data_IF_304533883176
#
_entry.id   IF_304533883176
#
_cell.length_a   1.000
_cell.length_b   1.000
_cell.length_c   1.000
_cell.angle_alpha   90.00
_cell.angle_beta   90.00
_cell.angle_gamma   90.00
#
_symmetry.space_group_name_H-M   'P 1'
#
loop_
_entity.id
_entity.type
_entity.pdbx_description
1 polymer ?
#
# COMPACT_ATOMS: atom_id res chain seq x y z
N UNK A 1 13.31 -4.12 14.87
CA UNK A 1 14.17 -3.93 13.53
C UNK A 1 13.38 -3.93 12.32
N UNK A 2 13.75 -3.36 11.29
CA UNK A 2 12.71 -2.91 10.11
C UNK A 2 12.92 -4.12 9.32
N UNK A 3 12.10 -5.35 8.51
CA UNK A 3 12.12 -6.01 7.71
C UNK A 3 12.22 -5.18 6.50
N UNK A 4 13.41 -5.89 5.33
CA UNK A 4 12.78 -5.46 4.13
C UNK A 4 12.46 -6.35 3.22
N UNK A 5 11.87 -5.64 2.60
CA UNK A 5 10.67 -6.25 1.27
C UNK A 5 11.11 -5.95 -0.25
N UNK A 6 11.37 -6.90 -0.89
CA UNK A 6 11.66 -6.54 -2.27
C UNK A 6 10.43 -6.38 -2.72
N UNK A 7 10.72 -5.47 -3.77
CA UNK A 7 9.34 -4.70 -4.74
C UNK A 7 10.51 -4.30 -6.12
N UNK A 8 9.70 -4.65 -7.49
CA UNK A 8 9.83 -4.23 -8.54
C UNK A 8 9.18 -3.33 -9.00
N UNK A 9 8.23 -2.37 -8.21
CA UNK A 9 7.74 -1.27 -8.73
C UNK A 9 8.57 -0.24 -7.67
N UNK A 10 9.08 0.70 -8.98
CA UNK A 10 9.69 1.98 -8.34
C UNK A 10 9.26 3.01 -7.26
N UNK A 11 7.98 3.11 -7.63
CA UNK A 11 6.99 4.22 -6.67
C UNK A 11 7.18 2.99 -5.34
N UNK A 12 6.73 2.08 -5.53
CA UNK A 12 6.85 1.26 -3.90
C UNK A 12 8.61 1.07 -3.02
N UNK A 13 9.23 1.82 -3.78
CA UNK A 13 10.46 1.70 -3.41
C UNK A 13 10.44 3.24 -1.84
N UNK A 14 10.96 2.99 -0.66
CA UNK A 14 11.25 3.59 -0.14
C UNK A 14 9.83 3.97 0.38
N UNK A 15 8.57 3.08 0.51
CA UNK A 15 7.46 3.14 1.15
C UNK A 15 8.15 1.86 2.44
N UNK A 16 7.51 2.35 3.35
CA UNK A 16 6.84 1.87 4.51
C UNK A 16 5.66 1.48 5.08
N UNK A 17 5.53 0.18 6.33
CA UNK A 17 4.19 0.60 6.75
C UNK A 17 4.42 -0.73 8.51
N UNK A 18 4.24 -0.26 9.46
CA UNK A 18 4.47 -0.53 10.78
C UNK A 18 6.41 -1.01 10.68
N UNK A 19 6.67 -2.98 9.85
CA UNK A 19 7.72 -3.01 10.42
C UNK A 19 8.65 -3.16 9.29
N UNK A 20 7.66 -2.99 7.94
CA UNK A 20 8.54 -3.62 6.65
C UNK A 20 8.80 -2.24 6.12
N UNK A 21 9.94 -2.63 5.45
CA UNK A 21 10.04 -1.40 4.06
C UNK A 21 10.00 -2.08 2.51
N UNK A 22 9.38 -1.38 1.77
CA UNK A 22 9.68 -1.99 0.54
C UNK A 22 11.01 -1.37 -0.49
N UNK A 23 12.17 -1.84 -0.82
CA UNK A 23 13.14 -1.68 -1.39
C UNK A 23 13.35 -2.48 -2.90
N UNK A 24 13.12 -1.40 -4.04
CA UNK A 24 13.55 -2.03 -5.15
C UNK A 24 15.05 -2.31 -5.39
N UNK A 25 15.14 -3.98 -5.61
CA UNK A 25 16.67 -3.77 -6.27
C UNK A 25 17.35 -3.04 -6.96
N UNK A 26 18.70 -2.60 -6.66
CA UNK A 26 19.79 -2.07 -7.35
C UNK A 26 19.93 -2.91 -8.89
N UNK A 27 19.17 -2.47 -9.96
CA UNK A 27 19.84 -3.31 -11.28
C UNK A 27 21.13 -3.18 -11.73
N UNK A 28 21.71 -3.82 -12.10
CA UNK A 28 23.24 -3.97 -12.48
C UNK A 28 23.38 -3.10 -13.48
N UNK A 29 22.50 -3.37 -14.31
CA UNK A 29 22.78 -2.30 -15.68
C UNK A 29 22.72 -0.78 -15.44
N UNK A 30 22.20 -0.24 -14.31
CA UNK A 30 22.58 1.33 -13.64
C UNK A 30 23.82 1.15 -12.87
N UNK A 31 24.44 0.51 -12.83
CA UNK A 31 26.26 0.59 -12.49
C UNK A 31 26.66 0.46 -13.58
N UNK A 32 26.68 0.32 -14.92
CA UNK A 32 27.01 0.44 -16.28
C UNK A 32 27.12 1.88 -16.94
N UNK A 33 28.29 2.51 -17.22
CA UNK A 33 28.52 3.38 -17.43
C UNK A 33 28.68 3.37 -19.50
N UNK A 34 28.70 2.38 -19.86
CA UNK A 34 28.29 2.45 -21.35
C UNK A 34 26.33 2.24 -21.69
N UNK A 35 25.47 1.24 -20.73
CA UNK A 35 24.23 1.46 -20.50
C UNK A 35 23.63 2.81 -20.17
N UNK A 36 24.13 4.14 -19.51
CA UNK A 36 24.06 5.22 -19.18
C UNK A 36 23.94 6.20 -20.69
N UNK A 37 25.24 5.92 -21.22
CA UNK A 37 25.31 6.71 -22.37
C UNK A 37 24.31 6.34 -23.52
N UNK A 38 24.03 5.05 -23.55
CA UNK A 38 23.45 4.73 -24.53
C UNK A 38 21.65 4.44 -24.53
N UNK A 39 21.54 4.52 -23.15
CA UNK A 39 19.76 3.85 -23.11
C UNK A 39 19.29 5.36 -22.46
N UNK A 40 19.77 5.82 -21.07
CA UNK A 40 19.58 7.04 -20.27
C UNK A 40 19.81 7.85 -20.20
N UNK A 41 20.96 8.51 -20.78
CA UNK A 41 21.58 9.82 -21.03
C UNK A 41 20.51 10.84 -22.47
N UNK A 42 20.05 9.98 -23.08
CA UNK A 42 19.27 10.26 -24.49
C UNK A 42 17.97 10.52 -23.98
N UNK A 43 17.79 10.30 -22.47
CA UNK A 43 16.13 10.28 -22.17
C UNK A 43 15.81 11.44 -20.45
N UNK A 44 15.71 12.93 -20.67
CA UNK A 44 15.89 13.26 -19.35
C UNK A 44 15.21 12.59 -17.86
N UNK A 45 13.47 12.41 -18.87
CA UNK A 45 13.06 11.61 -17.16
C UNK A 45 13.21 10.21 -16.95
N UNK A 46 14.21 9.38 -17.76
CA UNK A 46 15.10 8.58 -17.68
C UNK A 46 16.14 8.45 -16.70
N UNK A 47 17.08 9.47 -17.20
CA UNK A 47 17.90 9.71 -16.29
C UNK A 47 17.91 10.38 -14.87
N UNK A 48 16.22 11.50 -14.87
CA UNK A 48 15.77 11.81 -13.76
C UNK A 48 15.72 10.65 -12.41
N UNK A 49 14.73 10.21 -12.94
CA UNK A 49 14.09 8.73 -12.55
C UNK A 49 15.38 7.47 -11.67
N UNK A 50 16.45 6.91 -12.61
CA UNK A 50 17.51 6.36 -12.58
C UNK A 50 18.63 6.85 -11.43
N UNK A 51 18.95 8.16 -11.81
CA UNK A 51 19.46 8.48 -10.71
C UNK A 51 19.16 9.11 -9.22
N UNK A 52 17.98 9.33 -8.96
CA UNK A 52 17.20 9.39 -8.31
C UNK A 52 17.56 8.24 -6.90
N UNK A 53 17.25 6.79 -8.12
CA UNK A 53 17.13 5.35 -7.39
C UNK A 53 18.67 5.32 -6.78
N UNK A 54 19.59 5.69 -7.56
CA UNK A 54 20.78 5.78 -7.20
C UNK A 54 21.30 6.44 -5.76
N UNK A 55 20.61 7.40 -6.57
CA UNK A 55 21.11 8.56 -5.04
C UNK A 55 20.45 7.54 -3.52
N UNK A 56 18.96 7.15 -3.80
CA UNK A 56 18.59 6.40 -2.72
C UNK A 56 19.44 5.17 -2.12
N UNK A 57 20.19 4.92 -2.82
CA UNK A 57 20.80 3.88 -2.21
C UNK A 57 22.37 4.44 -1.45
N UNK A 58 22.49 5.29 -1.97
CA UNK A 58 24.43 6.32 -1.81
C UNK A 58 23.46 6.46 -0.42
N UNK A 59 22.85 6.93 0.36
CA UNK A 59 22.16 7.10 1.61
C UNK A 59 21.25 5.90 2.75
N UNK A 60 20.70 4.77 1.25
CA UNK A 60 20.61 3.90 2.39
C UNK A 60 22.01 2.67 2.59
N UNK A 61 23.03 3.05 2.25
CA UNK A 61 24.02 2.17 2.14
C UNK A 61 25.48 2.47 2.32
N UNK A 62 25.08 3.05 3.91
CA UNK A 62 26.51 4.32 4.57
C UNK A 62 27.91 3.43 5.05
N UNK A 63 27.42 2.39 5.94
CA UNK A 63 28.24 1.21 6.16
C UNK A 63 28.58 0.17 5.83
N UNK A 64 29.58 -0.55 6.55
CA UNK A 64 29.91 -1.74 6.04
C UNK A 64 28.77 -3.12 6.11
N UNK A 65 28.68 -2.43 7.55
CA UNK A 65 26.88 -3.42 7.55
C UNK A 65 25.36 -3.07 7.13
N UNK A 66 25.45 -2.14 6.81
CA UNK A 66 24.25 -1.93 5.85
C UNK A 66 24.28 -2.27 4.15
N UNK A 67 25.79 -2.59 3.59
CA UNK A 67 26.43 -3.50 2.42
C UNK A 67 25.71 -4.83 2.48
N UNK A 68 26.34 -5.70 3.78
CA UNK A 68 26.10 -6.59 4.59
C UNK A 68 24.56 -7.07 4.66
N UNK A 69 23.98 -6.40 4.79
CA UNK A 69 22.64 -6.76 4.76
C UNK A 69 21.64 -6.25 3.68
N UNK A 70 22.19 -5.40 2.30
CA UNK A 70 22.16 -5.38 0.99
C UNK A 70 21.87 -6.66 0.31
N UNK A 71 23.48 -6.62 0.68
CA UNK A 71 23.80 -8.19 -0.18
C UNK A 71 23.12 -9.22 -0.11
N UNK A 72 22.80 -9.41 1.67
CA UNK A 72 22.21 -10.44 1.75
C UNK A 72 20.38 -10.88 1.98
N UNK A 73 19.97 -9.43 1.72
CA UNK A 73 18.50 -9.10 1.24
C UNK A 73 18.45 -8.96 -0.13
N UNK A 74 19.61 -9.26 -1.05
CA UNK A 74 19.12 -9.44 -2.76
C UNK A 74 19.02 -7.96 -2.87
N UNK A 75 19.27 -6.74 -2.57
CA UNK A 75 19.01 -5.46 -2.82
C UNK A 75 20.73 -5.33 -3.61
N UNK A 76 21.63 -5.60 -3.32
CA UNK A 76 22.78 -5.50 -4.28
C UNK A 76 23.21 -7.16 -4.83
N UNK A 77 24.05 -6.77 -5.78
CA UNK A 77 24.49 -8.26 -6.37
C UNK A 77 25.42 -8.28 -5.64
N UNK A 78 26.32 -10.10 -5.18
CA UNK A 78 26.96 -10.25 -4.56
C UNK A 78 28.27 -10.40 -4.60
N UNK A 79 28.63 -9.95 -6.22
CA UNK A 79 30.01 -9.53 -7.06
C UNK A 79 30.52 -8.16 -6.52
N UNK A 80 29.62 -7.38 -5.55
CA UNK A 80 29.75 -5.89 -5.51
C UNK A 80 30.37 -5.81 -4.39
N UNK A 81 32.11 -5.70 -4.19
CA UNK A 81 32.16 -5.43 -2.65
C UNK A 81 32.05 -4.07 -1.99
N UNK A 82 32.15 -3.97 -0.47
CA UNK A 82 32.51 -2.65 0.10
C UNK A 82 33.06 -1.75 -0.63
N UNK A 83 34.32 -1.84 -0.75
CA UNK A 83 35.08 -0.68 -1.31
C UNK A 83 34.84 -0.23 -2.87
N UNK A 84 34.30 -1.39 -3.28
CA UNK A 84 33.74 -0.82 -5.01
C UNK A 84 32.13 -0.08 -4.99
N UNK A 85 31.49 -0.45 -4.26
CA UNK A 85 30.34 0.11 -4.04
C UNK A 85 30.67 1.54 -3.26
N UNK A 86 31.70 1.75 -2.46
CA UNK A 86 32.23 3.16 -1.81
C UNK A 86 32.97 4.39 -3.12
N UNK A 87 33.48 3.34 -3.82
CA UNK A 87 34.32 4.24 -4.72
C UNK A 87 32.78 4.31 -5.72
N UNK A 88 32.28 3.94 -5.90
CA UNK A 88 30.92 4.16 -6.82
C UNK A 88 29.90 5.46 -5.99
N UNK A 89 29.46 5.16 -5.05
CA UNK A 89 28.62 6.12 -4.29
C UNK A 89 29.69 7.06 -4.01
N UNK A 90 31.05 7.72 -4.10
CA UNK A 90 31.60 8.53 -3.99
C UNK A 90 31.38 9.41 -5.25
N UNK A 91 31.82 8.92 -5.86
CA UNK A 91 31.22 9.59 -7.74
C UNK A 91 30.24 10.15 -8.39
N UNK A 92 28.84 8.96 -7.47
CA UNK A 92 27.45 9.50 -7.93
C UNK A 92 27.71 11.09 -6.93
N UNK A 93 27.55 10.98 -5.79
CA UNK A 93 27.80 12.54 -4.53
C UNK A 93 28.58 13.45 -5.17
N UNK A 94 29.91 13.21 -5.42
CA UNK A 94 30.63 14.18 -6.24
C UNK A 94 29.93 14.97 -7.39
N UNK A 95 29.22 14.19 -8.31
CA UNK A 95 28.54 14.89 -9.72
C UNK A 95 27.70 15.51 -9.06
N UNK A 96 26.98 15.10 -8.28
CA UNK A 96 25.54 15.88 -7.20
C UNK A 96 25.84 16.98 -6.52
N UNK A 97 27.22 17.32 -5.84
CA UNK A 97 27.92 18.38 -4.94
C UNK A 97 28.37 19.52 -5.85
N UNK A 98 28.84 18.95 -7.36
CA UNK A 98 29.59 20.29 -7.78
C UNK A 98 29.02 21.56 -9.04
N UNK A 99 27.52 21.54 -8.02
CA UNK A 99 26.81 22.52 -8.59
C UNK A 99 25.87 22.43 -10.11
N UNK A 100 26.07 21.24 -10.44
CA UNK A 100 24.71 20.43 -11.86
C UNK A 100 24.29 19.72 -10.62
N UNK A 101 23.09 20.24 -10.18
CA UNK A 101 21.73 19.36 -9.43
C UNK A 101 21.77 18.77 -10.85
N UNK A 102 22.11 17.57 -10.40
CA UNK A 102 21.61 16.42 -11.10
C UNK A 102 20.27 16.55 -11.34
N UNK A 103 19.67 16.49 -12.25
CA UNK A 103 17.83 16.54 -12.27
C UNK A 103 17.35 15.32 -11.71
N UNK A 104 16.83 15.26 -10.84
CA UNK A 104 16.64 14.11 -9.91
C UNK A 104 14.80 14.05 -9.99
N UNK A 105 14.35 13.10 -10.37
CA UNK A 105 12.69 12.80 -10.17
C UNK A 105 11.90 13.63 -8.85
N UNK A 106 11.20 14.13 -9.07
CA UNK A 106 10.39 14.33 -7.70
C UNK A 106 9.99 13.67 -6.77
N UNK A 107 9.88 12.22 -7.34
CA UNK A 107 9.50 11.15 -6.31
C UNK A 107 10.76 11.25 -5.51
N UNK A 108 11.63 11.28 -5.38
CA UNK A 108 12.59 11.12 -4.97
C UNK A 108 13.06 11.77 -3.84
N UNK A 109 12.54 13.18 -3.71
CA UNK A 109 12.71 14.15 -2.97
C UNK A 109 12.01 14.16 -1.77
N UNK A 110 11.00 12.79 -1.32
CA UNK A 110 10.23 12.80 -0.52
C UNK A 110 11.21 11.58 0.23
N UNK A 111 11.69 10.94 -0.10
CA UNK A 111 12.24 9.55 0.78
C UNK A 111 12.09 8.77 1.23
N UNK A 112 11.93 8.72 2.36
CA UNK A 112 10.72 7.36 3.15
C UNK A 112 9.30 7.97 2.99
N UNK A 113 8.38 7.01 2.34
CA UNK A 113 7.17 7.43 2.75
C UNK A 113 6.48 6.38 3.05
N UNK A 114 5.95 6.71 4.42
CA UNK A 114 4.76 6.12 5.19
C UNK A 114 3.34 5.93 4.31
N UNK A 115 2.97 4.00 4.13
CA UNK A 115 2.24 3.86 3.15
C UNK A 115 0.63 4.56 3.85
N UNK A 116 0.27 4.41 4.87
CA UNK A 116 -0.44 4.88 5.94
C UNK A 116 -1.63 6.10 5.42
N UNK A 117 -0.28 7.35 5.09
CA UNK A 117 -0.49 8.53 4.84
C UNK A 117 -0.91 8.37 3.02
N UNK A 118 0.07 7.51 2.29
CA UNK A 118 0.31 7.98 1.18
C UNK A 118 -1.05 7.31 0.92
N UNK A 119 -2.05 6.27 1.40
CA UNK A 119 -3.09 6.18 0.79
C UNK A 119 -4.30 6.27 2.03
N UNK A 120 -4.13 7.28 2.41
CA UNK A 120 -5.25 8.89 2.67
C UNK A 120 -5.09 9.86 1.82
N UNK A 121 -4.19 10.44 0.97
CA UNK A 121 -4.00 11.27 0.03
C UNK A 121 -4.76 10.43 -1.39
N UNK A 122 -4.21 8.84 -1.34
CA UNK A 122 -5.36 8.41 -2.72
C UNK A 122 -6.80 8.51 -2.60
N UNK A 123 -6.84 7.63 -1.57
CA UNK A 123 -8.50 8.00 -1.11
C UNK A 123 -9.39 8.98 -0.92
N UNK A 124 -8.26 10.22 -0.68
CA UNK A 124 -9.46 11.15 -0.44
C UNK A 124 -8.95 12.18 -2.02
N UNK A 125 -8.93 11.60 -2.40
CA UNK A 125 -8.43 12.51 -3.93
C UNK A 125 -7.56 13.18 -4.31
N UNK A 126 -6.84 13.95 -3.21
CA UNK A 126 -5.57 14.75 -3.45
C UNK A 126 -4.44 14.31 -4.07
N UNK A 127 -4.31 12.92 -4.55
CA UNK A 127 -3.82 12.65 -5.80
C UNK A 127 -4.53 12.64 -7.26
N UNK A 128 -5.92 13.31 -7.26
CA UNK A 128 -6.49 12.53 -8.58
C UNK A 128 -7.42 11.80 -8.27
N UNK A 129 -8.58 12.02 -7.80
CA UNK A 129 -10.18 11.27 -7.91
C UNK A 129 -10.15 10.14 -8.92
N UNK A 130 -9.83 8.90 -8.46
CA UNK A 130 -10.20 7.95 -9.16
C UNK A 130 -11.26 7.02 -8.27
N UNK A 131 -11.96 6.31 -8.63
CA UNK A 131 -12.40 5.27 -8.34
C UNK A 131 -11.73 3.70 -7.69
N UNK A 132 -10.71 3.92 -8.61
CA UNK A 132 -9.17 2.81 -8.38
C UNK A 132 -8.61 3.56 -7.43
N UNK A 133 -8.25 4.75 -6.93
CA UNK A 133 -7.41 5.06 -6.39
C UNK A 133 -8.05 5.33 -4.54
N UNK A 134 -9.59 5.17 -4.62
CA UNK A 134 -10.62 5.17 -3.23
C UNK A 134 -10.74 3.52 -3.25
N UNK A 135 -10.75 2.83 -4.07
CA UNK A 135 -10.49 0.93 -3.55
C UNK A 135 -9.22 0.90 -2.94
N UNK A 136 -8.53 1.25 -3.83
CA UNK A 136 -6.85 0.14 -3.85
C UNK A 136 -6.01 1.13 -2.79
N UNK A 137 -5.82 2.76 -2.59
CA UNK A 137 -5.43 2.93 -2.49
C UNK A 137 -4.17 3.36 -3.28
N UNK A 138 -2.97 3.65 -2.61
CA UNK A 138 -1.20 3.45 -3.21
C UNK A 138 -0.83 2.37 -3.76
N UNK A 139 -1.12 1.53 -2.72
CA UNK A 139 0.01 -0.34 -3.21
C UNK A 139 -1.36 -0.92 -3.67
N UNK A 140 -1.24 -1.49 -4.98
CA UNK A 140 -2.16 -2.81 -4.98
C UNK A 140 -2.10 -4.15 -4.43
N UNK A 141 -0.80 -4.07 -3.33
CA UNK A 141 -0.03 -5.41 -3.18
C UNK A 141 -1.01 -6.01 -2.39
N UNK A 142 -1.96 -5.49 -1.78
CA UNK A 142 -2.72 -6.26 -0.50
C UNK A 142 -4.03 -6.31 -0.63
N UNK A 143 -4.76 -6.73 -1.50
CA UNK A 143 -5.97 -6.86 -1.50
C UNK A 143 -6.55 -7.81 -0.71
N UNK A 144 -5.89 -8.64 -0.39
CA UNK A 144 -6.43 -9.93 0.35
C UNK A 144 -7.52 -9.72 1.36
N UNK A 145 -8.87 -9.68 0.89
CA UNK A 145 -10.09 -9.53 1.34
C UNK A 145 -9.83 -9.76 2.86
N UNK A 146 -9.50 -11.15 3.35
CA UNK A 146 -9.23 -11.76 5.03
C UNK A 146 -8.65 -10.60 5.77
N UNK A 147 -7.64 -10.05 4.86
CA UNK A 147 -6.84 -8.58 5.86
C UNK A 147 -7.79 -7.41 6.37
N UNK A 148 -8.32 -7.02 5.19
CA UNK A 148 -9.36 -6.04 5.53
C UNK A 148 -10.50 -6.70 6.39
N UNK A 149 -11.24 -7.74 6.66
CA UNK A 149 -12.18 -8.07 7.07
C UNK A 149 -11.70 -8.22 8.59
N UNK A 150 -10.42 -8.93 8.79
CA UNK A 150 -9.76 -8.93 10.08
C UNK A 150 -9.55 -8.28 10.86
N UNK A 151 -9.10 -6.86 10.22
CA UNK A 151 -8.89 -5.69 10.93
C UNK A 151 -10.05 -4.72 11.28
N UNK A 152 -11.07 -5.14 10.79
CA UNK A 152 -12.35 -4.58 11.12
C UNK A 152 -12.86 -4.70 11.93
N UNK A 153 -13.26 -6.75 11.85
CA UNK A 153 -13.98 -7.36 12.63
C UNK A 153 -13.87 -7.19 13.86
N UNK A 154 -12.68 -6.62 14.61
CA UNK A 154 -12.39 -6.93 15.83
C UNK A 154 -13.12 -5.54 16.35
N UNK A 155 -13.59 -4.21 15.90
CA UNK A 155 -14.26 -3.15 16.44
C UNK A 155 -16.15 -3.40 16.21
N UNK A 156 -16.57 -4.33 14.95
CA UNK A 156 -17.71 -4.88 15.21
C UNK A 156 -17.74 -6.12 15.94
N UNK A 157 -16.94 -6.59 16.21
CA UNK A 157 -17.57 -7.56 17.30
C UNK A 157 -17.19 -6.84 18.68
N UNK A 158 -17.15 -5.92 18.98
CA UNK A 158 -16.85 -5.31 19.93
C UNK A 158 -18.16 -4.48 19.99
N UNK A 159 -18.57 -3.77 19.42
CA UNK A 159 -19.91 -3.39 19.17
C UNK A 159 -21.21 -3.99 19.49
N UNK A 160 -21.04 -5.34 18.88
CA UNK A 160 -22.07 -6.67 18.96
C UNK A 160 -21.76 -6.78 20.46
N UNK A 161 -20.80 -7.23 21.08
CA UNK A 161 -20.95 -7.53 22.92
C UNK A 161 -21.42 -6.55 22.93
N UNK A 162 -20.95 -5.00 23.32
CA UNK A 162 -21.75 -3.84 24.19
C UNK A 162 -22.76 -4.19 23.48
N UNK A 163 -23.78 -4.15 22.59
CA UNK A 163 -25.22 -4.45 22.49
C UNK A 163 -25.96 -5.84 23.01
N UNK A 164 -24.94 -6.75 22.91
CA UNK A 164 -25.21 -8.02 23.42
C UNK A 164 -25.82 -8.03 25.06
N UNK A 165 -24.40 -7.19 25.16
CA UNK A 165 -24.76 -7.04 27.16
C UNK A 165 -25.43 -6.15 27.52
N UNK A 166 -25.80 -5.02 27.02
CA UNK A 166 -27.13 -4.03 26.89
C UNK A 166 -28.30 -4.81 27.25
N UNK A 167 -28.39 -5.40 25.81
CA UNK A 167 -29.75 -6.03 25.89
C UNK A 167 -30.37 -6.99 26.82
N UNK A 168 -29.27 -7.59 27.90
CA UNK A 168 -29.14 -8.78 28.32
C UNK A 168 -29.25 -8.17 29.73
N UNK A 169 -29.27 -7.05 29.88
CA UNK A 169 -28.79 -6.51 31.08
C UNK A 169 -30.54 -5.58 31.08
N UNK A 170 -31.23 -5.39 29.78
CA UNK A 170 -32.44 -4.80 29.86
C UNK A 170 -33.39 -5.76 30.11
N UNK A 171 -33.01 -6.69 29.97
CA UNK A 171 -34.05 -8.59 29.90
C UNK A 171 -34.19 -8.46 31.31
N UNK A 172 -32.84 -8.88 32.06
CA UNK A 172 -32.98 -8.59 33.33
C UNK A 172 -34.24 -7.59 34.28
N UNK A 173 -33.43 -6.28 33.97
CA UNK A 173 -34.53 -5.20 34.31
C UNK A 173 -36.06 -5.46 34.53
N UNK A 174 -36.46 -5.76 33.24
CA UNK A 174 -37.49 -6.06 32.87
C UNK A 174 -38.38 -7.16 33.66
N UNK A 175 -37.65 -7.68 33.88
CA UNK A 175 -38.17 -9.52 34.79
C UNK A 175 -38.02 -8.57 36.16
N UNK A 176 -37.58 -7.85 36.78
CA UNK A 176 -37.75 -7.35 38.19
C UNK A 176 -39.46 -6.76 37.99
N UNK A 177 -39.46 -6.93 39.34
CA UNK A 177 -40.94 -6.13 39.50
C UNK A 177 -40.87 -4.48 39.54
N UNK A 178 -39.78 -4.14 40.40
CA UNK A 178 -39.71 -2.70 40.35
C UNK A 178 -40.00 -1.78 39.02
N UNK A 179 -39.08 -2.61 38.01
CA UNK A 179 -38.66 -1.65 36.58
C UNK A 179 -39.68 -2.00 35.47
N UNK A 180 -40.20 -3.91 35.47
CA UNK A 180 -40.87 -4.10 34.69
C UNK A 180 -42.57 -3.91 34.81
N UNK A 181 -42.87 -3.30 36.16
CA UNK A 181 -44.01 -2.72 36.34
C UNK A 181 -44.52 -0.83 35.67
N UNK A 182 -43.34 -0.60 35.52
CA UNK A 182 -43.24 0.90 35.24
C UNK A 182 -43.28 1.25 33.77
N UNK A 183 -44.47 1.66 33.12
CA UNK A 183 -44.88 1.97 32.02
C UNK A 183 -43.54 2.50 31.29
N UNK A 184 -43.46 3.61 31.87
CA UNK A 184 -42.31 4.17 31.42
C UNK A 184 -40.70 3.84 30.88
N UNK A 185 -40.48 2.48 32.25
CA UNK A 185 -39.74 1.83 31.78
C UNK A 185 -38.99 1.01 30.36
N UNK A 186 -40.72 -0.10 30.62
CA UNK A 186 -41.33 -0.47 29.57
C UNK A 186 -41.22 0.06 27.81
N UNK A 187 -42.12 1.21 27.59
CA UNK A 187 -41.29 1.91 26.63
C UNK A 187 -40.16 2.65 26.46
N UNK A 188 -39.28 2.77 27.41
CA UNK A 188 -38.34 2.89 27.15
C UNK A 188 -37.09 1.96 26.49
N UNK A 189 -37.16 0.85 27.15
CA UNK A 189 -36.82 -0.40 26.89
C UNK A 189 -37.32 -1.19 25.34
N UNK A 190 -38.63 -0.63 25.27
CA UNK A 190 -38.87 -0.85 23.81
C UNK A 190 -38.48 -0.23 22.67
N UNK A 191 -38.27 1.45 22.66
CA UNK A 191 -37.75 2.05 21.46
C UNK A 191 -36.07 1.52 21.92
N UNK A 192 -35.10 1.56 22.93
CA UNK A 192 -33.69 1.36 22.61
C UNK A 192 -33.48 -0.33 21.58
N UNK A 193 -34.53 -1.28 22.01
CA UNK A 193 -34.92 -2.67 21.65
C UNK A 193 -34.60 -2.32 20.42
N UNK A 194 -35.57 -1.44 19.64
CA UNK A 194 -36.54 -1.70 17.98
C UNK A 194 -34.58 -0.70 17.65
N UNK A 195 -33.77 0.41 18.56
CA UNK A 195 -33.03 1.07 17.75
C UNK A 195 -31.93 0.12 18.09
N UNK A 196 -31.39 -0.89 18.42
CA UNK A 196 -30.59 -1.57 18.23
C UNK A 196 -30.52 -2.74 17.05
N UNK A 197 -31.86 -3.13 16.85
CA UNK A 197 -32.21 -4.27 15.88
C UNK A 197 -32.02 -3.11 14.80
N UNK A 198 -32.48 -2.02 14.07
CA UNK A 198 -32.25 -0.98 13.54
C UNK A 198 -30.73 -0.81 12.71
N UNK A 199 -30.09 -0.66 14.39
CA UNK A 199 -28.79 -0.30 14.25
C UNK A 199 -27.78 -1.77 13.43
N UNK A 200 -27.86 -3.16 13.73
CA UNK A 200 -27.74 -3.53 13.51
C UNK A 200 -27.63 -4.54 11.72
N UNK A 201 -29.10 -4.11 11.88
CA UNK A 201 -29.60 -4.40 10.35
C UNK A 201 -29.11 -2.98 9.87
N UNK A 202 -29.23 -2.10 9.56
CA UNK A 202 -28.27 -0.67 8.97
C UNK A 202 -27.02 -1.25 9.09
N UNK A 203 -25.92 -1.92 10.14
CA UNK A 203 -24.99 -2.52 9.70
C UNK A 203 -24.68 -3.50 8.97
N UNK A 204 -25.54 -4.28 8.67
CA UNK A 204 -25.67 -5.79 8.03
C UNK A 204 -25.61 -5.26 6.27
N UNK A 205 -26.73 -4.25 6.00
CA UNK A 205 -26.94 -3.61 4.98
C UNK A 205 -25.52 -3.05 4.11
N UNK A 206 -24.96 -2.09 4.92
CA UNK A 206 -23.66 -1.58 4.75
C UNK A 206 -22.75 -2.36 3.85
N UNK A 207 -22.69 -3.50 5.18
CA UNK A 207 -21.38 -4.13 4.75
C UNK A 207 -21.92 -5.31 3.55
N UNK A 208 -22.90 -5.53 3.22
CA UNK A 208 -23.41 -6.02 2.49
C UNK A 208 -23.16 -5.53 1.07
N UNK A 209 -23.72 -4.12 1.22
CA UNK A 209 -23.24 -3.05 0.15
C UNK A 209 -22.11 -2.95 -0.47
N UNK A 210 -21.30 -2.57 0.56
CA UNK A 210 -19.72 -2.57 0.30
C UNK A 210 -18.95 -3.78 0.10
N UNK A 211 -19.18 -4.73 -0.12
CA UNK A 211 -19.21 -6.27 -0.26
C UNK A 211 -19.83 -6.51 -1.91
N UNK A 212 -20.64 -6.24 -2.00
CA UNK A 212 -21.52 -6.04 -3.45
C UNK A 212 -20.30 -5.29 -4.48
N UNK A 213 -20.48 -4.22 -4.19
CA UNK A 213 -19.13 -2.85 -4.90
C UNK A 213 -17.89 -3.26 -5.15
N UNK A 214 -17.36 -3.52 -4.11
CA UNK A 214 -16.05 -4.34 -4.08
C UNK A 214 -15.97 -5.45 -4.99
N UNK A 215 -16.86 -6.95 -4.68
CA UNK A 215 -16.77 -7.70 -6.05
C UNK A 215 -17.35 -7.30 -7.04
N UNK A 216 -18.05 -6.50 -7.05
CA UNK A 216 -18.06 -5.79 -8.97
C UNK A 216 -16.91 -5.11 -9.20
N UNK A 217 -16.07 -4.50 -8.72
CA UNK A 217 -15.63 -3.84 -8.77
C UNK A 217 -14.38 -4.62 -9.25
N UNK A 218 -13.89 -5.79 -8.30
CA UNK A 218 -13.00 -6.60 -8.71
C UNK A 218 -12.98 -7.55 -9.91
N UNK A 219 -14.35 -7.62 -10.00
CA UNK A 219 -14.87 -8.42 -11.40
C UNK A 219 -14.25 -7.63 -12.27
N UNK A 220 -14.68 -6.31 -12.44
CA UNK A 220 -14.65 -5.81 -13.90
C UNK A 220 -12.93 -5.54 -14.14
N UNK A 221 -12.17 -5.35 -13.14
CA UNK A 221 -11.12 -4.80 -12.98
C UNK A 221 -10.33 -6.21 -13.66
N UNK A 222 -10.59 -7.41 -12.87
CA UNK A 222 -9.67 -8.43 -13.86
C UNK A 222 -10.19 -8.50 -14.91
N UNK A 223 -11.48 -8.42 -15.34
CA UNK A 223 -12.26 -8.83 -16.99
C UNK A 223 -11.04 -7.47 -17.98
N UNK A 224 -11.06 -6.46 -17.17
CA UNK A 224 -10.03 -5.34 -18.38
C UNK A 224 -8.96 -5.40 -18.11
N UNK A 225 -8.23 -6.45 -17.44
CA UNK A 225 -7.16 -6.88 -17.33
C UNK A 225 -6.41 -7.68 -18.27
N UNK A 226 -7.67 -9.04 -18.32
CA UNK A 226 -7.23 -9.84 -19.14
C UNK A 226 -7.84 -9.58 -20.50
N UNK A 227 -8.57 -8.60 -20.95
CA UNK A 227 -8.35 -8.07 -22.04
C UNK A 227 -7.57 -7.20 -22.76
N UNK A 228 -6.99 -6.35 -22.19
CA UNK A 228 -5.68 -5.79 -22.03
C UNK A 228 -4.41 -6.60 -22.17
N UNK A 229 -4.06 -7.66 -21.55
CA UNK A 229 -3.48 -8.92 -21.65
C UNK A 229 -3.37 -9.63 -22.81
N UNK A 230 -4.76 -10.13 -23.36
CA UNK A 230 -4.80 -10.50 -24.73
C UNK A 230 -4.82 -9.68 -25.83
N UNK A 231 -5.00 -8.24 -25.76
CA UNK A 231 -4.89 -7.31 -26.62
C UNK A 231 -3.21 -7.34 -26.95
N UNK A 232 -2.17 -7.37 -25.76
CA UNK A 232 -0.88 -7.48 -26.00
C UNK A 232 -0.42 -8.17 -26.65
N UNK A 233 -0.81 -9.36 -26.34
CA UNK A 233 -0.24 -10.74 -26.56
C UNK A 233 -0.61 -11.18 -28.24
N UNK A 234 -1.96 -10.63 -28.93
CA UNK A 234 -2.38 -10.78 -30.32
C UNK A 234 -1.26 -9.48 -30.70
N UNK A 235 -1.00 -8.30 -30.17
CA UNK A 235 0.25 -7.50 -31.05
C UNK A 235 1.73 -7.83 -30.96
N UNK A 236 1.96 -8.74 -30.01
CA UNK A 236 3.42 -9.49 -29.91
C UNK A 236 3.62 -10.53 -30.90
N UNK A 237 1.98 -11.72 -31.31
CA UNK A 237 2.27 -12.31 -32.06
C UNK A 237 1.96 -12.35 -33.76
N UNK A 238 1.75 -10.79 -33.90
CA UNK A 238 1.65 -10.63 -35.42
C UNK A 238 0.95 -11.53 -36.19
N UNK A 239 0.06 -10.73 -37.40
CA UNK A 239 -0.19 -11.70 -38.55
C UNK A 239 0.72 -12.36 -39.15
N UNK A 240 1.49 -13.39 -38.96
CA UNK A 240 2.24 -14.55 -39.12
C UNK A 240 2.20 -15.91 -38.95
N UNK A 241 0.81 -16.18 -38.63
CA UNK A 241 0.85 -17.58 -38.18
C UNK A 241 -0.88 -18.11 -38.23
N UNK A 242 -0.58 -17.93 -39.64
CA UNK A 242 -1.86 -18.62 -40.55
C UNK A 242 -1.00 -19.00 -41.70
#
# INVERSE_FOLDING_TARGET
>A
MRTVVLTESPDEHLVWHDTDIWLKPLPEYLMSFEFWEKEICGDETLYKSANGLLLSYTWLICHKSDHRIAVETGLLPADVDYDTWTAFAVDINLRSTLGTSLPVNERYDYGELRLSRLNHLYRLGAAGFSLWNLVFGFTSRSTRYPAFFQRNFGWVLAVFIYFTVLLSAMQVALATEKLGSSINFQNVSCDIALLSIAFVLVAVVIMLLVWSFLFWFHMMSTVQYLKKIKLRRMDTLGPKAI
#
